data_IF_910921046209
#
_entry.id   IF_910921046209
#
_cell.length_a   1.000
_cell.length_b   1.000
_cell.length_c   1.000
_cell.angle_alpha   90.00
_cell.angle_beta   90.00
_cell.angle_gamma   90.00
#
_symmetry.space_group_name_H-M   'P 1'
#
loop_
_entity.id
_entity.type
_entity.pdbx_description
1 polymer ?
#
# COMPACT_ATOMS: atom_id res chain seq x y z
N UNK A 1 -3.13 -14.01 2.46
CA UNK A 1 -2.78 -13.47 3.19
C UNK A 1 -1.19 -12.74 3.92
N UNK A 2 -0.49 -13.65 4.28
CA UNK A 2 0.66 -13.65 5.24
C UNK A 2 1.94 -13.64 3.74
N UNK A 3 1.86 -14.04 2.79
CA UNK A 3 2.50 -14.03 1.89
C UNK A 3 2.53 -12.69 1.10
N UNK A 4 1.47 -11.67 0.28
CA UNK A 4 1.44 -11.00 0.12
C UNK A 4 1.60 -9.69 1.02
N UNK A 5 1.06 -9.44 2.41
CA UNK A 5 2.07 -8.22 3.11
C UNK A 5 3.42 -8.76 3.26
N UNK A 6 4.08 -9.48 2.88
CA UNK A 6 5.36 -9.75 3.03
C UNK A 6 6.52 -9.23 1.96
N UNK A 7 5.24 -9.73 0.76
CA UNK A 7 5.63 -9.25 -0.64
C UNK A 7 5.77 -7.85 -0.92
N UNK A 8 4.76 -6.93 -0.47
CA UNK A 8 4.71 -5.88 -0.32
C UNK A 8 5.84 -4.96 0.61
N UNK A 9 5.81 -5.73 1.85
CA UNK A 9 6.94 -5.12 2.92
C UNK A 9 8.38 -4.81 2.16
N UNK A 10 8.56 -6.42 1.47
CA UNK A 10 9.96 -6.47 0.95
C UNK A 10 9.83 -5.36 -0.18
N UNK A 11 9.55 -5.25 -1.32
CA UNK A 11 9.32 -4.15 -2.39
C UNK A 11 9.22 -2.93 -1.85
N UNK A 12 8.73 -2.71 -0.95
CA UNK A 12 8.32 -1.18 -0.17
C UNK A 12 9.91 -0.66 0.23
N UNK A 13 10.33 -1.60 1.20
CA UNK A 13 11.56 -1.24 1.84
C UNK A 13 12.89 -1.23 0.75
N UNK A 14 12.75 -2.15 -0.88
CA UNK A 14 14.00 -2.05 -1.34
C UNK A 14 13.56 -0.83 -2.03
N UNK A 15 12.53 -0.51 -2.73
CA UNK A 15 12.26 0.84 -3.30
C UNK A 15 12.58 2.11 -2.59
N UNK A 16 12.53 2.25 -0.95
CA UNK A 16 13.07 3.26 -0.19
C UNK A 16 14.43 3.32 -0.45
N UNK A 17 15.20 2.33 -1.05
CA UNK A 17 16.91 2.12 -0.62
C UNK A 17 17.25 3.13 -2.30
N UNK A 18 17.91 4.43 -2.40
CA UNK A 18 18.62 4.53 -2.87
C UNK A 18 20.25 3.95 -3.56
N UNK A 19 20.91 3.74 -2.67
CA UNK A 19 21.99 2.69 -3.06
C UNK A 19 22.11 1.36 -2.88
N UNK A 20 21.01 0.69 -3.53
CA UNK A 20 20.71 -0.22 -2.78
C UNK A 20 20.82 -1.27 -2.22
N UNK A 21 20.94 -2.68 -1.58
CA UNK A 21 21.08 -3.62 -0.41
C UNK A 21 21.67 -5.00 -0.52
N UNK A 22 22.17 -5.43 0.08
CA UNK A 22 22.76 -6.40 -0.38
C UNK A 22 21.96 -7.78 0.53
N UNK A 23 22.24 -8.80 -0.31
CA UNK A 23 21.22 -10.17 0.51
C UNK A 23 21.08 -10.53 2.03
N UNK A 24 22.59 -10.46 2.76
CA UNK A 24 22.38 -10.66 3.95
C UNK A 24 21.27 -9.07 4.71
N UNK A 25 21.72 -7.77 4.35
CA UNK A 25 21.09 -7.01 4.84
C UNK A 25 19.42 -7.22 4.96
N UNK A 26 19.03 -7.87 3.39
CA UNK A 26 17.32 -8.03 3.47
C UNK A 26 16.86 -9.49 4.46
N UNK A 27 18.12 -10.59 4.60
CA UNK A 27 17.81 -11.66 5.20
C UNK A 27 17.98 -11.14 7.06
N UNK A 28 18.75 -10.21 7.58
CA UNK A 28 18.89 -9.66 8.64
C UNK A 28 17.86 -8.51 8.92
N UNK A 29 16.64 -8.00 8.32
CA UNK A 29 15.78 -7.76 8.03
C UNK A 29 14.68 -7.96 7.91
N UNK A 30 14.22 -9.29 7.98
CA UNK A 30 13.45 -9.61 7.86
C UNK A 30 13.15 -10.77 8.23
N UNK A 31 14.25 -11.36 8.74
CA UNK A 31 14.35 -12.97 9.52
C UNK A 31 14.25 -13.80 9.01
N UNK A 32 13.69 -13.89 7.81
CA UNK A 32 13.17 -15.27 6.77
C UNK A 32 13.52 -16.86 7.74
N UNK A 33 12.24 -17.43 7.52
CA UNK A 33 12.52 -18.95 7.63
C UNK A 33 13.02 -19.63 6.20
N UNK A 34 13.43 -20.39 6.47
CA UNK A 34 13.96 -20.81 4.68
C UNK A 34 13.10 -21.20 3.74
N UNK A 35 11.81 -21.13 4.26
CA UNK A 35 10.47 -21.64 3.07
C UNK A 35 10.00 -19.89 2.74
N UNK A 36 10.23 -18.64 3.51
CA UNK A 36 10.33 -17.74 3.27
C UNK A 36 11.28 -16.99 2.05
N UNK A 37 12.95 -17.73 2.42
CA UNK A 37 13.75 -17.29 1.80
C UNK A 37 14.05 -17.82 0.42
N UNK A 38 13.61 -19.32 0.21
CA UNK A 38 13.02 -19.76 -1.09
C UNK A 38 11.81 -19.05 -1.73
N UNK A 39 10.95 -18.82 -1.11
CA UNK A 39 9.80 -18.12 -1.33
C UNK A 39 10.46 -16.59 -2.34
N UNK A 40 10.98 -15.80 -1.32
CA UNK A 40 11.44 -14.90 -1.81
C UNK A 40 12.45 -14.66 -3.38
N UNK A 41 13.90 -15.94 -2.70
CA UNK A 41 14.61 -15.99 -4.22
C UNK A 41 13.84 -16.34 -5.50
N UNK A 42 12.70 -16.84 -5.23
CA UNK A 42 11.81 -17.22 -6.93
C UNK A 42 10.97 -16.38 -6.84
N UNK A 43 10.70 -15.37 -6.37
CA UNK A 43 9.76 -14.27 -6.30
C UNK A 43 10.11 -13.06 -6.72
N UNK A 44 11.49 -12.80 -6.25
CA UNK A 44 12.11 -11.18 -6.37
C UNK A 44 13.66 -11.54 -7.39
N UNK A 45 14.06 -12.45 -6.98
CA UNK A 45 15.65 -12.98 -7.81
C UNK A 45 15.55 -13.52 -9.41
N UNK A 46 14.41 -14.65 -8.84
CA UNK A 46 14.66 -16.02 -10.10
C UNK A 46 13.42 -15.71 -11.26
N UNK A 47 12.66 -14.86 -11.11
CA UNK A 47 11.71 -15.24 -11.49
C UNK A 47 11.22 -14.89 -13.11
N UNK A 48 10.78 -15.04 -13.87
CA UNK A 48 10.74 -14.78 -15.21
C UNK A 48 10.28 -13.37 -15.53
N UNK A 49 10.16 -12.02 -14.74
CA UNK A 49 10.44 -10.69 -14.38
C UNK A 49 10.90 -10.72 -13.38
N UNK A 50 12.35 -11.26 -12.84
CA UNK A 50 12.60 -10.59 -11.72
C UNK A 50 12.54 -9.30 -10.87
N UNK A 51 12.12 -9.26 -10.15
CA UNK A 51 11.94 -7.52 -9.05
C UNK A 51 13.12 -6.90 -8.89
N UNK A 52 14.51 -7.77 -7.96
CA UNK A 52 15.87 -7.49 -8.10
C UNK A 52 16.44 -7.68 -9.23
N UNK A 53 17.84 -6.55 -9.17
CA UNK A 53 18.62 -7.01 -9.74
C UNK A 53 20.01 -6.34 -9.48
N UNK A 54 20.91 -7.21 -9.86
CA UNK A 54 22.94 -6.92 -9.15
C UNK A 54 22.51 -5.06 -10.10
N UNK A 55 23.42 -4.33 -9.46
CA UNK A 55 23.41 -3.07 -9.89
C UNK A 55 24.92 -2.63 -9.77
N UNK A 56 25.50 -3.32 -8.57
CA UNK A 56 26.81 -3.26 -8.65
C UNK A 56 27.67 -4.21 -7.52
N UNK A 57 29.25 -5.00 -7.31
CA UNK A 57 29.80 -6.02 -6.67
C UNK A 57 30.76 -5.04 -6.48
N UNK A 58 31.07 -4.96 -4.97
CA UNK A 58 31.86 -4.59 -4.19
C UNK A 58 32.72 -5.43 -3.24
N UNK A 59 33.66 -5.31 -2.96
CA UNK A 59 34.31 -6.10 -2.22
C UNK A 59 34.00 -7.83 -1.94
N UNK A 60 33.50 -8.31 -3.45
CA UNK A 60 32.85 -9.43 -3.54
C UNK A 60 31.54 -9.45 -3.19
N UNK A 61 30.68 -8.57 -3.04
CA UNK A 61 29.46 -8.21 -2.75
C UNK A 61 28.46 -8.13 -3.48
N UNK A 62 27.53 -8.18 -4.03
CA UNK A 62 26.14 -7.98 -4.58
C UNK A 62 25.26 -7.00 -3.89
N UNK A 63 25.08 -5.84 -4.64
CA UNK A 63 24.25 -5.24 -4.39
C UNK A 63 23.53 -5.21 -5.33
N UNK A 64 21.83 -5.45 -5.02
CA UNK A 64 20.58 -5.54 -6.02
C UNK A 64 19.62 -4.06 -5.73
N UNK A 65 19.17 -3.51 -5.94
CA UNK A 65 18.31 -3.17 -6.76
C UNK A 65 16.91 -3.47 -7.26
N UNK A 66 15.78 -2.55 -6.85
CA UNK A 66 14.84 -3.05 -7.89
C UNK A 66 14.72 -2.68 -9.41
N UNK A 67 14.74 -3.41 -10.00
CA UNK A 67 14.40 -3.62 -11.65
C UNK A 67 13.46 -2.59 -12.19
N UNK A 68 13.21 -2.07 -13.43
CA UNK A 68 12.30 -1.35 -13.98
C UNK A 68 11.09 -1.82 -13.90
N UNK A 69 10.72 -3.00 -13.79
CA UNK A 69 9.15 -3.79 -13.23
C UNK A 69 9.10 -4.05 -12.07
N UNK A 70 10.10 -4.45 -11.38
CA UNK A 70 10.26 -3.84 -10.24
C UNK A 70 9.71 -2.72 -9.20
N UNK A 71 10.52 -1.38 -9.78
CA UNK A 71 9.78 0.14 -9.77
C UNK A 71 8.47 0.59 -10.27
N UNK A 72 7.70 0.25 -10.95
CA UNK A 72 6.69 0.00 -11.68
C UNK A 72 5.51 -0.41 -10.94
N UNK A 73 5.80 -2.00 -10.27
CA UNK A 73 5.19 -2.55 -9.13
C UNK A 73 4.94 -1.77 -7.83
N UNK A 74 6.36 -1.01 -7.56
CA UNK A 74 6.21 -0.48 -6.35
C UNK A 74 5.08 0.57 -6.36
N UNK A 75 5.22 1.71 -7.40
CA UNK A 75 4.66 2.67 -7.75
C UNK A 75 3.03 2.79 -7.64
N UNK A 76 2.80 1.40 -8.74
CA UNK A 76 1.54 1.21 -8.90
C UNK A 76 0.67 0.80 -7.46
N UNK A 77 1.55 -0.21 -6.60
CA UNK A 77 1.00 -0.31 -5.14
C UNK A 77 0.99 1.23 -4.13
N UNK A 78 1.97 1.92 -4.08
CA UNK A 78 1.40 3.40 -3.93
C UNK A 78 0.06 4.09 -4.30
N UNK A 79 0.36 4.05 -5.83
CA UNK A 79 -0.83 4.96 -6.33
C UNK A 79 -2.29 4.09 -5.85
N UNK A 80 -2.79 2.63 -5.44
CA UNK A 80 -3.62 2.24 -5.13
C UNK A 80 -3.72 2.16 -3.75
N UNK A 81 -2.68 2.41 -2.88
CA UNK A 81 -2.92 2.85 -1.43
C UNK A 81 -3.44 3.92 -1.53
N UNK A 82 -2.98 5.14 -2.17
CA UNK A 82 -3.18 6.79 -2.16
C UNK A 82 -4.88 6.39 -2.19
N UNK A 83 -4.91 5.71 -3.25
CA UNK A 83 -6.29 5.60 -3.97
C UNK A 83 -7.82 5.04 -2.90
N UNK A 84 -6.98 4.32 -2.41
CA UNK A 84 -7.42 3.72 -1.08
C UNK A 84 -8.22 4.48 0.09
N UNK A 85 -7.03 5.45 0.43
CA UNK A 85 -7.36 5.95 1.62
C UNK A 85 -8.19 7.05 0.86
N UNK A 86 -8.05 7.83 -0.40
CA UNK A 86 -8.83 8.88 -0.57
C UNK A 86 -10.06 8.32 -0.66
N UNK A 87 -10.51 7.44 -1.27
CA UNK A 87 -11.99 6.15 -1.35
C UNK A 87 -12.60 6.58 0.35
N UNK A 88 -11.72 6.29 0.82
CA UNK A 88 -11.97 6.15 2.71
C UNK A 88 -12.33 7.17 3.34
N UNK A 89 -11.80 8.45 3.01
CA UNK A 89 -12.02 9.92 3.43
C UNK A 89 -13.43 10.06 2.42
N UNK A 90 -13.69 9.66 1.19
CA UNK A 90 -14.54 9.97 0.66
C UNK A 90 -16.12 9.41 0.81
N UNK A 91 -16.27 8.34 1.25
CA UNK A 91 -17.01 7.65 1.92
C UNK A 91 -17.61 8.07 3.38
N UNK A 92 -16.18 8.69 4.11
CA UNK A 92 -16.76 9.19 5.02
C UNK A 92 -17.02 10.63 5.52
N UNK A 93 -16.62 11.67 4.19
CA UNK A 93 -17.32 12.54 4.02
C UNK A 93 -18.75 12.20 3.35
N UNK A 94 -19.20 11.16 2.87
CA UNK A 94 -20.42 10.97 2.14
C UNK A 94 -21.93 10.44 3.15
N UNK A 95 -20.93 9.82 4.02
CA UNK A 95 -21.60 9.56 5.63
C UNK A 95 -22.13 10.76 6.33
N UNK A 96 -20.85 11.60 6.39
CA UNK A 96 -20.93 13.04 6.99
C UNK A 96 -22.48 13.65 6.81
N UNK A 97 -22.45 13.77 5.23
CA UNK A 97 -23.61 14.58 4.32
C UNK A 97 -25.08 13.82 4.53
N UNK A 98 -24.71 12.93 4.76
CA UNK A 98 -26.40 12.24 4.73
C UNK A 98 -26.54 12.13 5.84
N UNK A 99 -26.06 12.50 7.28
CA UNK A 99 -26.52 12.86 8.24
C UNK A 99 -26.95 13.84 8.51
N UNK A 100 -26.40 15.07 7.81
CA UNK A 100 -26.82 15.97 8.03
C UNK A 100 -28.16 16.61 6.90
N UNK A 101 -27.87 15.73 5.69
CA UNK A 101 -29.60 15.77 5.76
C UNK A 101 -30.47 15.22 5.88
N UNK A 102 -30.50 14.17 6.88
CA UNK A 102 -31.27 13.55 7.43
C UNK A 102 -31.81 14.63 8.46
N UNK A 103 -31.08 15.11 9.45
CA UNK A 103 -31.13 15.90 10.42
C UNK A 103 -32.12 17.34 9.84
N UNK A 104 -31.34 17.87 8.49
CA UNK A 104 -32.25 18.96 7.83
C UNK A 104 -33.42 18.67 7.48
N UNK A 105 -34.17 17.31 6.86
CA UNK A 105 -35.04 16.84 6.33
C UNK A 105 -35.61 17.21 7.64
N UNK A 106 -35.98 16.10 8.50
CA UNK A 106 -36.29 15.95 10.08
C UNK A 106 -36.35 17.26 10.66
N UNK A 107 -35.58 18.73 10.27
CA UNK A 107 -35.94 19.39 10.99
C UNK A 107 -37.11 20.78 10.00
N UNK A 108 -36.94 20.35 8.52
CA UNK A 108 -38.33 21.13 7.68
C UNK A 108 -39.19 20.67 8.33
N UNK A 109 -39.45 18.87 8.46
CA UNK A 109 -40.80 19.03 8.62
C UNK A 109 -41.29 19.27 10.09
N UNK A 110 -40.24 19.21 11.02
CA UNK A 110 -40.91 20.15 12.66
C UNK A 110 -41.72 21.51 12.21
N UNK A 111 -40.82 22.15 11.63
CA UNK A 111 -41.02 23.76 11.42
C UNK A 111 -42.12 24.19 11.19
N UNK A 112 -42.38 22.77 9.85
CA UNK A 112 -43.89 23.15 8.90
C UNK A 112 -45.10 22.45 9.51
N UNK A 113 -44.67 21.49 10.62
CA UNK A 113 -46.18 21.35 11.47
C UNK A 113 -46.17 22.16 12.74
N UNK A 114 -44.82 22.85 12.90
CA UNK A 114 -45.23 24.18 13.80
C UNK A 114 -45.73 25.29 13.32
N UNK A 115 -45.75 25.77 11.71
CA UNK A 115 -46.22 26.94 11.14
C UNK A 115 -47.86 26.08 11.21
N UNK A 116 -48.33 24.94 10.64
CA UNK A 116 -48.97 24.20 10.59
C UNK A 116 -50.41 24.29 11.70
N UNK A 117 -49.78 24.42 12.81
CA UNK A 117 -50.75 24.21 14.01
C UNK A 117 -50.79 25.67 14.57
N UNK A 118 -50.20 26.71 13.90
CA UNK A 118 -50.04 28.01 14.23
C UNK A 118 -51.38 28.84 13.55
N UNK A 119 -51.36 28.08 12.23
CA UNK A 119 -52.42 29.03 11.38
C UNK A 119 -54.06 28.40 11.92
#
# INVERSE_FOLDING_TARGET
>A
MFREKLFIQILMWAHDRQNGFTRPELEAKFNFSTEEYNWVTTNFFNGGNPLFQVVSTRDAVDYYALTRYGNITAIDYIELKEAREGSKKATYWAITSLIIAIITGIGQIVVGLMDYFKN
#
